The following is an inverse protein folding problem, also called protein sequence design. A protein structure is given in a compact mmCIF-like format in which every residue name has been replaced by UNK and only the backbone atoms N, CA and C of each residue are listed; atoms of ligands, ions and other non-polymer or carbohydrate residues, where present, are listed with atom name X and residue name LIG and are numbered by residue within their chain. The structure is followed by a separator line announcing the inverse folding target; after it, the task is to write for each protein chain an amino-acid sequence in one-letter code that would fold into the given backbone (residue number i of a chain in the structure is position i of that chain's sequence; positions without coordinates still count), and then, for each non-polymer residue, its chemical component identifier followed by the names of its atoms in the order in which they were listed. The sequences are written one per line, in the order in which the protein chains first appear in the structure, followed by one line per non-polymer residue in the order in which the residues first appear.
data_IF_877158039234
#
_entry.id   IF_877158039234
#
_cell.length_a   1.000
_cell.length_b   1.000
_cell.length_c   1.000
_cell.angle_alpha   90.00
_cell.angle_beta   90.00
_cell.angle_gamma   90.00
#
_symmetry.space_group_name_H-M   'P 1'
#
loop_
_entity.id
_entity.type
_entity.pdbx_description
1 polymer ?
#
# COMPACT_ATOMS: atom_id res chain seq x y z
N UNK A 1 -11.09 7.12 19.94
CA UNK A 1 -12.22 7.76 19.66
C UNK A 1 -13.12 6.30 18.73
N UNK A 2 -14.43 6.44 18.86
CA UNK A 2 -14.62 5.17 18.68
C UNK A 2 -15.34 5.39 17.48
N UNK A 3 -15.31 4.53 16.25
CA UNK A 3 -16.24 5.15 14.87
C UNK A 3 -16.72 3.93 14.25
N UNK A 4 -17.67 4.16 13.60
CA UNK A 4 -18.42 3.18 12.91
C UNK A 4 -17.26 2.43 11.85
N UNK A 5 -17.41 1.75 10.39
CA UNK A 5 -16.79 1.76 9.42
C UNK A 5 -16.54 2.34 8.70
N UNK A 6 -16.68 3.42 8.40
CA UNK A 6 -17.19 5.13 7.87
C UNK A 6 -16.37 6.05 8.61
N UNK A 7 -15.65 5.68 9.80
CA UNK A 7 -15.22 6.68 10.49
C UNK A 7 -15.79 7.63 11.12
N UNK A 8 -17.33 7.75 11.40
CA UNK A 8 -18.21 8.40 11.93
C UNK A 8 -18.70 8.12 13.37
N UNK A 9 -18.40 9.27 14.39
CA UNK A 9 -18.07 9.60 15.82
C UNK A 9 -19.52 8.95 15.93
N UNK A 10 -19.85 9.10 17.36
CA UNK A 10 -21.16 9.49 18.01
C UNK A 10 -21.89 10.54 17.61
N UNK A 11 -20.53 11.38 17.97
CA UNK A 11 -21.45 13.06 17.71
C UNK A 11 -21.51 13.74 16.41
N UNK A 12 -22.61 14.27 15.91
CA UNK A 12 -23.17 14.46 14.54
C UNK A 12 -22.60 15.45 14.04
N UNK A 13 -22.04 14.76 12.42
CA UNK A 13 -21.25 15.81 12.16
C UNK A 13 -19.47 15.31 11.88
N UNK A 14 -19.59 14.78 12.70
CA UNK A 14 -17.97 14.72 13.44
C UNK A 14 -17.07 13.23 12.77
N UNK A 15 -16.16 13.08 12.39
CA UNK A 15 -15.15 12.07 11.80
C UNK A 15 -14.09 11.57 12.31
N UNK A 16 -13.73 10.49 13.08
CA UNK A 16 -12.34 10.63 13.39
C UNK A 16 -11.47 9.66 12.05
N UNK A 17 -10.15 9.50 12.03
CA UNK A 17 -9.65 9.03 11.48
C UNK A 17 -8.12 8.92 12.06
N UNK A 18 -6.83 8.23 11.31
CA UNK A 18 -5.48 7.93 11.81
C UNK A 18 -5.38 6.82 13.16
N UNK A 19 -4.71 7.49 13.97
CA UNK A 19 -4.03 6.41 14.92
C UNK A 19 -5.41 6.69 16.34
N UNK A 20 -5.89 7.80 15.78
CA UNK A 20 -6.02 8.51 17.76
C UNK A 20 -7.94 7.54 16.92
N UNK A 21 -8.29 6.50 15.89
CA UNK A 21 -9.49 6.50 15.45
C UNK A 21 -9.50 5.07 15.43
N UNK A 22 -10.64 4.39 16.19
CA UNK A 22 -11.16 2.70 16.66
C UNK A 22 -12.32 2.55 15.57
N UNK A 23 -11.67 2.12 14.33
CA UNK A 23 -12.78 1.82 13.63
C UNK A 23 -13.68 0.24 14.07
N UNK A 24 -15.01 0.49 13.00
CA UNK A 24 -15.58 -1.18 13.20
C UNK A 24 -14.90 -2.22 12.07
N UNK A 25 -14.43 -3.16 12.49
CA UNK A 25 -13.78 -3.98 11.43
C UNK A 25 -15.09 -4.87 10.47
N UNK A 26 -15.05 -5.14 9.63
CA UNK A 26 -15.88 -5.95 8.73
C UNK A 26 -16.62 -7.29 9.87
N UNK A 27 -15.93 -8.15 11.00
CA UNK A 27 -16.06 -8.65 11.86
C UNK A 27 -17.15 -8.19 12.66
N UNK A 28 -17.26 -6.90 13.02
CA UNK A 28 -17.64 -6.05 13.74
C UNK A 28 -16.94 -5.70 15.42
N UNK A 29 -15.78 -6.11 15.01
CA UNK A 29 -14.89 -5.89 15.92
C UNK A 29 -14.46 -4.56 16.28
N UNK A 30 -13.92 -3.63 17.61
CA UNK A 30 -13.19 -2.08 17.27
C UNK A 30 -11.67 -2.52 16.84
N UNK A 31 -11.21 -1.78 16.26
CA UNK A 31 -9.52 -2.16 16.22
C UNK A 31 -9.12 -0.49 15.30
N UNK A 32 -8.07 -0.39 16.33
CA UNK A 32 -6.62 0.83 16.03
C UNK A 32 -5.38 0.18 15.41
N UNK A 33 -5.06 1.02 14.60
CA UNK A 33 -4.44 0.73 13.04
C UNK A 33 -3.16 2.37 13.83
N UNK A 34 -1.85 1.92 14.48
CA UNK A 34 -0.92 2.25 13.98
C UNK A 34 -0.09 2.49 13.15
N UNK A 35 -0.52 2.89 11.62
CA UNK A 35 0.38 2.62 10.75
C UNK A 35 0.18 3.84 9.94
N UNK A 36 1.27 4.60 9.38
CA UNK A 36 1.14 5.95 9.04
C UNK A 36 0.18 5.37 7.42
N UNK A 37 0.44 4.49 6.85
CA UNK A 37 -0.61 3.88 5.86
C UNK A 37 -1.72 4.01 5.88
N UNK A 38 -2.35 3.67 7.14
CA UNK A 38 -3.96 3.38 7.34
C UNK A 38 -4.36 4.42 7.48
N UNK A 39 -4.14 5.89 7.62
CA UNK A 39 -4.39 7.25 7.39
C UNK A 39 -4.96 7.65 5.62
N UNK A 40 -4.01 7.43 5.20
CA UNK A 40 -4.37 7.15 3.45
C UNK A 40 -5.74 6.10 3.27
N UNK A 41 -6.07 5.30 3.99
CA UNK A 41 -6.88 3.94 3.41
C UNK A 41 -8.09 4.66 3.90
N UNK A 42 -7.85 4.96 5.27
CA UNK A 42 -8.98 5.75 5.96
C UNK A 42 -9.60 6.68 5.10
N UNK A 43 -8.85 8.03 4.91
CA UNK A 43 -9.40 8.98 4.43
C UNK A 43 -10.12 8.79 3.02
N UNK A 44 -9.63 7.28 2.45
CA UNK A 44 -10.76 7.25 1.36
C UNK A 44 -11.78 6.76 1.46
N UNK A 45 -12.06 6.65 2.30
CA UNK A 45 -13.54 6.00 3.02
C UNK A 45 -14.39 6.91 3.61
N UNK A 46 -13.55 7.67 4.37
CA UNK A 46 -14.10 8.77 5.26
C UNK A 46 -14.56 10.36 4.28
N UNK A 47 -13.75 10.16 3.20
CA UNK A 47 -14.38 11.65 2.54
C UNK A 47 -15.48 11.82 1.77
N UNK A 48 -15.81 10.54 0.94
CA UNK A 48 -17.06 10.47 0.75
C UNK A 48 -17.64 9.88 1.35
N UNK A 49 -17.81 9.18 2.36
CA UNK A 49 -19.39 8.85 3.24
C UNK A 49 -19.31 10.26 3.92
N UNK A 50 -18.65 11.12 4.12
CA UNK A 50 -18.82 12.77 4.34
C UNK A 50 -19.45 13.31 3.19
N UNK A 51 -19.31 13.22 2.42
CA UNK A 51 -19.93 13.74 0.69
C UNK A 51 -21.10 13.42 0.46
N UNK A 52 -21.69 11.94 0.99
CA UNK A 52 -22.83 11.09 0.59
C UNK A 52 -22.47 10.20 -0.84
N UNK A 53 -21.32 9.92 -1.38
CA UNK A 53 -20.59 9.41 -2.40
C UNK A 53 -19.99 8.02 -2.31
N UNK A 54 -20.25 7.30 -3.59
CA UNK A 54 -19.51 5.97 -2.81
C UNK A 54 -18.34 5.95 -2.61
N UNK A 55 -17.86 5.25 -1.59
CA UNK A 55 -16.46 4.98 -1.57
C UNK A 55 -15.87 4.14 -2.75
N UNK A 56 -14.84 4.44 -3.05
CA UNK A 56 -13.90 4.01 -4.20
C UNK A 56 -13.48 2.28 -3.67
N UNK A 57 -14.06 1.61 -4.71
CA UNK A 57 -13.66 -0.14 -4.99
C UNK A 57 -12.22 -0.68 -5.02
N UNK A 58 -11.64 0.87 -5.65
CA UNK A 58 -10.01 0.18 -6.08
C UNK A 58 -9.06 -0.10 -5.47
N UNK A 59 -8.40 -0.84 -6.06
CA UNK A 59 -7.47 -2.09 -5.27
C UNK A 59 -6.47 -0.88 -4.65
N UNK A 60 -6.13 -0.03 -3.29
CA UNK A 60 -5.35 -0.06 -2.81
C UNK A 60 -3.46 -0.63 -2.63
N UNK A 61 -2.84 0.44 -3.47
CA UNK A 61 -1.45 -1.11 -3.54
C UNK A 61 -0.82 -0.06 -2.07
N UNK A 62 -0.01 -0.63 -0.94
CA UNK A 62 0.33 -0.30 0.05
C UNK A 62 1.54 0.31 -0.53
N UNK A 63 2.24 1.66 0.07
CA UNK A 63 3.44 2.09 0.14
C UNK A 63 4.17 2.56 1.32
N UNK A 64 5.43 2.43 0.92
CA UNK A 64 6.43 2.70 2.23
C UNK A 64 7.80 3.49 1.85
N UNK A 65 8.34 4.33 2.43
CA UNK A 65 9.58 4.62 2.03
C UNK A 65 10.65 5.06 3.56
N UNK A 66 11.67 4.55 3.02
CA UNK A 66 12.71 5.17 4.02
C UNK A 66 13.87 6.18 3.75
N UNK A 67 14.38 7.17 4.17
CA UNK A 67 15.92 7.66 3.69
C UNK A 67 16.98 7.46 4.41
N UNK A 68 17.74 6.99 3.79
CA UNK A 68 19.44 6.40 4.68
C UNK A 68 20.39 6.68 4.00
N UNK A 69 20.58 7.56 4.52
CA UNK A 69 22.08 7.67 3.75
C UNK A 69 21.53 9.06 2.65
N UNK A 70 21.95 9.25 1.40
CA UNK A 70 21.70 8.94 0.52
C UNK A 70 21.42 8.80 -0.51
N UNK A 71 20.14 7.80 0.07
CA UNK A 71 19.45 6.37 -0.51
C UNK A 71 17.75 6.27 -0.27
N UNK A 72 16.72 6.94 -1.28
CA UNK A 72 15.97 7.02 -1.03
C UNK A 72 15.57 5.39 -1.08
N UNK A 73 14.76 4.67 -0.37
CA UNK A 73 14.42 3.14 -0.42
C UNK A 73 13.14 3.29 -0.55
N UNK A 74 12.34 2.82 -1.12
CA UNK A 74 10.88 2.62 -1.93
C UNK A 74 10.10 1.31 -1.54
N UNK A 75 9.13 0.96 -0.87
CA UNK A 75 8.05 0.06 -1.56
C UNK A 75 7.03 -0.24 -1.95
N UNK A 76 6.08 -1.09 -2.69
CA UNK A 76 5.12 -0.88 -2.91
C UNK A 76 4.87 -2.64 -2.56
N UNK A 77 3.52 -2.51 -2.12
CA UNK A 77 2.76 -3.59 -2.07
C UNK A 77 3.27 -4.60 -0.58
N UNK A 78 2.66 -5.18 -0.15
CA UNK A 78 3.03 -6.07 1.19
C UNK A 78 4.03 -7.52 1.31
N UNK A 79 5.15 -7.41 0.84
CA UNK A 79 6.62 -8.44 0.73
C UNK A 79 6.07 -9.03 1.96
N UNK A 80 6.43 -10.19 2.25
CA UNK A 80 6.39 -11.32 3.43
C UNK A 80 8.06 -11.75 2.75
N UNK A 81 8.53 -12.53 4.19
CA UNK A 81 9.88 -13.28 4.28
C UNK A 81 9.94 -13.75 3.69
N UNK A 82 8.96 -14.81 3.16
CA UNK A 82 8.57 -16.47 2.64
C UNK A 82 8.36 -15.95 1.33
N UNK A 83 8.37 -14.57 0.49
CA UNK A 83 8.17 -14.56 -0.69
C UNK A 83 9.06 -14.70 -2.11
N UNK A 84 9.35 -14.94 -3.07
CA UNK A 84 10.38 -15.54 -3.92
C UNK A 84 11.25 -14.17 -4.14
N UNK A 85 11.73 -13.68 -4.04
CA UNK A 85 12.61 -12.09 -4.46
C UNK A 85 13.46 -12.22 -5.94
N UNK A 86 12.98 -11.32 -6.61
CA UNK A 86 13.77 -11.51 -8.32
C UNK A 86 14.51 -10.23 -8.26
N UNK A 87 16.10 -10.38 -7.98
CA UNK A 87 16.40 -8.82 -8.37
C UNK A 87 16.56 -8.28 -9.44
N UNK A 88 16.03 -7.59 -10.18
CA UNK A 88 15.98 -6.78 -11.84
C UNK A 88 16.90 -6.09 -11.98
N UNK A 89 17.43 -4.79 -11.26
CA UNK A 89 18.61 -4.20 -11.36
C UNK A 89 19.29 -4.52 -10.20
N UNK A 90 20.87 -4.06 -9.81
CA UNK A 90 21.87 -3.92 -8.94
C UNK A 90 23.17 -3.59 -9.39
N UNK A 91 23.31 -1.88 -8.91
CA UNK A 91 24.84 -1.52 -9.53
C UNK A 91 25.87 -1.58 -7.92
N UNK A 92 25.21 -2.26 -6.64
CA UNK A 92 25.48 -2.04 -5.44
C UNK A 92 25.09 -0.62 -4.57
N UNK A 93 24.74 0.18 -5.55
CA UNK A 93 24.02 1.04 -4.73
C UNK A 93 23.06 1.66 -4.78
N UNK A 94 22.26 1.48 -6.00
CA UNK A 94 20.73 1.49 -6.27
C UNK A 94 20.34 -0.13 -6.72
N UNK A 95 18.97 -0.37 -6.68
CA UNK A 95 18.54 -1.28 -6.84
C UNK A 95 16.99 -1.40 -7.19
N UNK A 96 16.50 -2.44 -7.57
CA UNK A 96 15.35 -2.98 -8.14
C UNK A 96 15.08 -4.36 -7.35
N UNK A 97 13.91 -5.01 -6.29
CA UNK A 97 13.73 -5.96 -6.88
C UNK A 97 12.42 -6.32 -6.50
N UNK A 98 11.83 -7.43 -7.32
CA UNK A 98 10.32 -7.89 -7.48
C UNK A 98 10.21 -8.88 -6.35
N UNK A 99 8.74 -8.93 -5.42
CA UNK A 99 8.43 -9.87 -4.95
C UNK A 99 7.34 -10.59 -5.14
N UNK A 100 7.30 -12.12 -5.73
CA UNK A 100 6.41 -12.80 -5.93
C UNK A 100 5.98 -13.93 -5.00
N UNK A 101 4.64 -13.90 -5.14
CA UNK A 101 3.71 -14.90 -4.41
C UNK A 101 2.96 -15.72 -5.13
N UNK A 102 3.04 -17.17 -5.33
CA UNK A 102 2.31 -17.95 -6.05
C UNK A 102 2.40 -17.47 -7.86
N UNK A 103 3.33 -17.01 -8.29
CA UNK A 103 3.32 -16.23 -9.78
C UNK A 103 3.03 -15.08 -9.97
N UNK A 104 2.80 -14.25 -8.80
CA UNK A 104 1.79 -13.19 -9.01
C UNK A 104 2.91 -12.03 -8.33
N UNK A 105 3.34 -10.67 -8.84
CA UNK A 105 3.68 -9.84 -8.35
C UNK A 105 2.95 -9.38 -7.03
N UNK A 106 3.29 -8.98 -5.77
CA UNK A 106 3.06 -9.03 -4.52
C UNK A 106 3.40 -7.73 -3.79
N UNK A 107 4.62 -7.18 -4.50
CA UNK A 107 5.28 -5.69 -4.17
C UNK A 107 6.70 -5.98 -5.38
N UNK A 108 7.38 -4.39 -4.92
CA UNK A 108 8.64 -4.16 -5.49
C UNK A 108 9.31 -3.18 -4.42
N UNK A 109 10.75 -3.41 -4.32
CA UNK A 109 11.31 -2.49 -2.93
C UNK A 109 12.56 -2.43 -4.10
N UNK A 110 13.00 -0.57 -3.70
CA UNK A 110 13.72 -0.34 -4.60
C UNK A 110 14.43 0.92 -3.98
N UNK A 111 15.82 1.06 -4.24
CA UNK A 111 16.82 1.85 -3.70
C UNK A 111 17.14 2.51 -4.83
N UNK A 112 17.24 4.22 -4.31
CA UNK A 112 17.52 5.19 -5.46
C UNK A 112 16.97 4.99 -7.04
N UNK A 113 15.54 4.59 -7.09
CA UNK A 113 15.35 4.39 -8.30
C UNK A 113 13.10 4.41 -8.03
N UNK A 114 13.20 5.73 -7.56
CA UNK A 114 11.88 5.88 -7.56
C UNK A 114 10.98 6.00 -8.41
N UNK A 115 11.44 5.98 -9.77
CA UNK A 115 10.15 6.41 -10.85
C UNK A 115 10.30 4.48 -11.33
N UNK A 116 11.15 3.92 -11.43
CA UNK A 116 10.90 2.19 -11.60
C UNK A 116 9.94 1.63 -10.42
N UNK A 117 10.26 2.09 -9.23
CA UNK A 117 9.43 1.66 -8.04
C UNK A 117 7.66 1.99 -8.46
N UNK A 118 7.80 3.41 -8.98
CA UNK A 118 6.18 3.71 -9.07
C UNK A 118 5.59 3.55 -9.94
N UNK A 119 6.69 3.26 -11.46
CA UNK A 119 5.81 2.37 -12.45
C UNK A 119 4.85 1.19 -12.30
N UNK A 120 5.45 0.46 -11.29
CA UNK A 120 4.73 -1.23 -10.93
C UNK A 120 4.14 -1.32 -10.34
N UNK A 121 3.39 0.49 -9.33
CA UNK A 121 2.54 0.27 -8.87
C UNK A 121 1.23 -0.45 -9.59
N UNK A 122 0.64 -0.13 -10.71
CA UNK A 122 -0.74 -0.57 -11.23
C UNK A 122 -0.54 -2.11 -11.36
N UNK A 123 0.57 -2.63 -11.96
CA UNK A 123 0.93 -3.84 -11.96
C UNK A 123 0.79 -4.90 -10.57
N UNK A 124 1.14 -4.22 -9.88
CA UNK A 124 0.10 -5.04 -8.09
C UNK A 124 -1.34 -4.74 -8.18
N UNK A 125 -1.47 -3.56 -8.50
CA UNK A 125 -2.70 -3.20 -8.18
C UNK A 125 -3.78 -4.73 -8.89
N UNK A 126 -3.38 -4.42 -10.21
CA UNK A 126 -4.11 -5.66 -11.17
C UNK A 126 -4.10 -6.99 -10.81
N UNK A 127 -2.87 -7.43 -9.92
CA UNK A 127 -2.72 -9.09 -9.93
C UNK A 127 -1.45 -9.63 -11.04
N UNK A 128 -0.59 -8.98 -11.50
CA UNK A 128 -0.08 -9.41 -12.41
C UNK A 128 0.71 -10.48 -12.36
N UNK A 129 0.90 -11.05 -13.47
CA UNK A 129 2.15 -12.72 -13.49
C UNK A 129 3.09 -12.01 -13.70
N UNK A 130 4.25 -12.28 -12.29
CA UNK A 130 5.38 -12.03 -12.16
C UNK A 130 5.94 -12.27 -13.81
N UNK A 131 5.62 -13.47 -14.39
CA UNK A 131 6.45 -13.66 -15.45
C UNK A 131 6.73 -12.95 -16.76
N UNK A 132 5.40 -11.68 -16.95
CA UNK A 132 4.73 -10.86 -17.84
C UNK A 132 5.50 -9.56 -17.40
N UNK A 133 5.50 -9.52 -16.04
CA UNK A 133 6.28 -8.14 -15.51
C UNK A 133 8.19 -8.37 -15.77
N UNK A 134 8.83 -9.83 -15.59
CA UNK A 134 9.85 -9.81 -15.94
C UNK A 134 10.16 -9.44 -17.23
N UNK A 135 9.63 -10.40 -18.45
CA UNK A 135 9.85 -9.80 -19.34
C UNK A 135 9.71 -8.83 -19.90
N UNK A 136 9.05 -7.71 -19.81
CA UNK A 136 8.88 -6.67 -20.23
C UNK A 136 10.03 -5.70 -19.61
N UNK A 137 11.00 -6.27 -18.31
CA UNK A 137 12.02 -5.33 -18.01
C UNK A 137 13.45 -5.86 -18.41
N UNK A 138 13.88 -6.97 -19.38
CA UNK A 138 14.39 -7.10 -20.13
C UNK A 138 14.54 -6.82 -21.67
N UNK A 139 13.85 -6.19 -21.93
CA UNK A 139 13.11 -5.39 -23.42
C UNK A 139 13.96 -3.73 -23.74
#
# INVERSE_FOLDING_TARGET
MICDKAGRTSAPNVWALGDVASWRDPMGHQARVEHWSNVADQARVVVPAMLGTDVPTGVVVPYFWSDQYDVKIQCLGEPHATDVVHLVEDDGRKFLAYYERDGVLVGVVGGGMAGKVMKVRGKIAAGAPIAEVLDQTQA
#
